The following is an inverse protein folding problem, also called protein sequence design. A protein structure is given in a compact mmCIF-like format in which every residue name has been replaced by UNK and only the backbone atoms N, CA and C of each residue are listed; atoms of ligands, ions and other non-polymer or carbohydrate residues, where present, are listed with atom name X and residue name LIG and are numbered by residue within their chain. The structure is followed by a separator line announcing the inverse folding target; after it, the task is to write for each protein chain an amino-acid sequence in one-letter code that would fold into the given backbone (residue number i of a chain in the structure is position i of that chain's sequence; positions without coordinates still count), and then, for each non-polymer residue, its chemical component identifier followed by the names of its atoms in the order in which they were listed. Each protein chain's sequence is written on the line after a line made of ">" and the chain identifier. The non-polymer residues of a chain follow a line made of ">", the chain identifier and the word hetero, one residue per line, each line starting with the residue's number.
data_IF_320502631287
#
_entry.id   IF_320502631287
#
_cell.length_a   1.000
_cell.length_b   1.000
_cell.length_c   1.000
_cell.angle_alpha   90.00
_cell.angle_beta   90.00
_cell.angle_gamma   90.00
#
_symmetry.space_group_name_H-M   'P 1'
#
loop_
_entity.id
_entity.type
_entity.pdbx_description
1 polymer ?
#
# COMPACT_ATOMS: atom_id res chain seq x y z
N UNK A 1 -12.82 18.75 -35.23
CA UNK A 1 -13.30 17.84 -34.96
C UNK A 1 -12.07 16.65 -33.98
N UNK A 2 -12.04 16.19 -32.72
CA UNK A 2 -11.14 16.00 -32.30
C UNK A 2 -11.13 14.12 -32.30
N UNK A 3 -10.64 13.66 -32.92
CA UNK A 3 -10.83 12.23 -32.84
C UNK A 3 -10.60 11.68 -31.40
N UNK A 4 -11.44 10.91 -31.28
CA UNK A 4 -11.35 10.35 -29.63
C UNK A 4 -10.47 9.18 -30.04
N UNK A 5 -8.83 9.30 -29.69
CA UNK A 5 -7.81 8.10 -29.57
C UNK A 5 -8.95 6.88 -28.71
N UNK A 6 -9.03 6.07 -29.42
CA UNK A 6 -9.06 4.73 -29.33
C UNK A 6 -7.77 4.24 -28.27
N UNK A 7 -7.55 4.17 -27.12
CA UNK A 7 -6.67 3.87 -26.04
C UNK A 7 -7.05 2.06 -26.28
N UNK A 8 -5.36 1.44 -26.76
CA UNK A 8 -5.27 0.04 -26.81
C UNK A 8 -6.00 -0.40 -25.59
N UNK A 9 -6.93 -1.82 -26.15
CA UNK A 9 -7.26 -3.00 -24.47
C UNK A 9 -5.81 -3.37 -24.21
N UNK A 10 -5.72 -2.41 -22.62
CA UNK A 10 -4.37 -2.72 -22.35
C UNK A 10 -4.17 -4.48 -21.79
N UNK A 11 -3.47 -5.03 -22.21
CA UNK A 11 -3.89 -7.05 -21.58
C UNK A 11 -3.14 -7.06 -20.71
N UNK A 12 -3.05 -8.12 -19.78
CA UNK A 12 -2.42 -8.46 -18.45
C UNK A 12 -0.84 -8.33 -18.82
N UNK A 13 -0.61 -8.90 -19.47
CA UNK A 13 1.00 -9.15 -20.28
C UNK A 13 1.74 -7.87 -20.85
N UNK A 14 0.66 -6.51 -21.42
CA UNK A 14 1.72 -5.31 -21.51
C UNK A 14 1.50 -4.72 -20.24
N UNK A 15 0.40 -4.97 -19.52
CA UNK A 15 0.63 -4.76 -17.46
C UNK A 15 1.89 -4.51 -16.89
N UNK A 16 1.77 -6.35 -17.13
CA UNK A 16 3.16 -7.16 -16.80
C UNK A 16 4.91 -6.36 -17.05
N UNK A 17 5.00 -6.30 -18.16
CA UNK A 17 5.70 -5.91 -19.10
C UNK A 17 6.24 -4.48 -19.23
N UNK A 18 5.41 -3.81 -18.90
CA UNK A 18 5.38 -2.74 -18.83
C UNK A 18 5.66 -1.75 -17.66
N UNK A 19 5.06 -2.20 -16.28
CA UNK A 19 5.12 -1.49 -15.29
C UNK A 19 5.47 -2.93 -13.87
N UNK A 20 5.03 -4.09 -13.79
CA UNK A 20 5.18 -4.50 -12.45
C UNK A 20 6.93 -5.43 -12.83
N UNK A 21 7.09 -5.67 -14.27
CA UNK A 21 8.34 -6.46 -14.35
C UNK A 21 9.52 -5.58 -13.87
N UNK A 22 9.53 -4.54 -14.34
CA UNK A 22 10.14 -3.49 -13.60
C UNK A 22 10.33 -2.74 -12.18
N UNK A 23 9.81 -3.83 -11.48
CA UNK A 23 9.35 -2.67 -10.07
C UNK A 23 10.14 -4.01 -8.57
N UNK A 24 10.73 -3.99 -7.89
CA UNK A 24 11.55 -4.53 -7.02
C UNK A 24 11.13 -5.76 -6.79
N UNK A 25 9.25 -5.99 -6.23
CA UNK A 25 8.87 -7.07 -6.21
C UNK A 25 8.55 -7.79 -7.04
N UNK A 26 8.63 -7.83 -8.38
CA UNK A 26 9.33 -8.73 -9.25
C UNK A 26 10.17 -9.59 -8.89
N UNK A 27 10.70 -9.71 -8.07
CA UNK A 27 11.25 -10.71 -7.00
C UNK A 27 10.51 -9.97 -5.43
N UNK A 28 9.77 -11.24 -4.59
CA UNK A 28 9.53 -11.02 -3.60
C UNK A 28 10.53 -11.17 -2.61
N UNK A 29 11.59 -11.56 -2.67
CA UNK A 29 12.21 -11.52 -1.36
C UNK A 29 13.21 -10.19 -0.96
N UNK A 30 12.58 -9.33 -1.94
CA UNK A 30 13.20 -8.06 -1.60
C UNK A 30 12.27 -7.56 0.09
N UNK A 31 11.14 -8.17 -0.01
CA UNK A 31 10.54 -8.06 1.41
C UNK A 31 11.21 -8.80 3.04
N UNK A 32 12.33 -9.13 2.55
CA UNK A 32 12.76 -10.27 3.35
C UNK A 32 14.51 -10.30 3.79
N UNK A 33 14.88 -9.02 3.19
CA UNK A 33 16.10 -8.79 2.77
C UNK A 33 16.13 -8.26 4.67
N UNK A 34 17.66 -8.53 4.80
CA UNK A 34 17.39 -8.02 6.31
C UNK A 34 17.92 -6.85 6.96
N UNK A 35 16.56 -6.42 6.62
CA UNK A 35 16.34 -4.63 6.88
C UNK A 35 16.72 -4.40 8.53
N UNK A 36 17.22 -3.43 8.84
CA UNK A 36 17.28 -3.11 10.21
C UNK A 36 16.15 -2.04 11.10
N UNK A 37 15.55 -1.59 10.17
CA UNK A 37 14.54 -0.53 10.39
C UNK A 37 12.79 -1.25 9.62
N UNK A 38 11.93 -0.32 9.08
CA UNK A 38 10.91 -0.06 8.69
C UNK A 38 11.58 -0.68 7.24
N UNK A 39 10.65 -0.59 6.06
CA UNK A 39 10.82 -0.22 4.78
C UNK A 39 9.17 0.30 4.15
N UNK A 40 9.58 1.06 3.47
CA UNK A 40 7.96 1.20 2.10
C UNK A 40 8.91 1.27 0.95
N UNK A 41 7.92 0.22 0.20
CA UNK A 41 8.60 -0.41 -1.01
C UNK A 41 7.16 0.27 -2.16
N UNK A 42 6.95 1.51 -2.79
CA UNK A 42 6.36 1.68 -3.87
C UNK A 42 5.83 0.49 -4.59
N UNK A 43 4.89 0.45 -4.90
CA UNK A 43 4.26 -0.29 -6.11
C UNK A 43 4.46 0.07 -7.44
N UNK A 44 5.20 1.31 -7.38
CA UNK A 44 5.40 1.71 -8.49
C UNK A 44 6.21 2.85 -8.44
N UNK A 45 7.53 2.63 -8.29
CA UNK A 45 8.92 3.72 -8.30
C UNK A 45 8.60 4.93 -8.88
N UNK A 46 7.89 4.59 -10.24
CA UNK A 46 8.44 6.26 -10.82
C UNK A 46 6.61 6.10 -11.45
N UNK A 47 6.36 7.78 -10.96
CA UNK A 47 4.64 8.38 -11.35
C UNK A 47 4.33 7.97 -13.13
N UNK A 48 5.39 7.83 -13.99
CA UNK A 48 5.57 8.23 -15.28
C UNK A 48 5.00 6.53 -15.88
N UNK A 49 5.59 5.66 -15.00
CA UNK A 49 5.47 3.95 -15.50
C UNK A 49 3.97 4.26 -15.05
N UNK A 50 2.89 5.03 -14.42
CA UNK A 50 1.30 4.81 -14.40
C UNK A 50 0.51 5.90 -15.09
N UNK A 51 1.20 6.55 -15.83
CA UNK A 51 0.27 7.30 -17.08
C UNK A 51 0.02 6.29 -17.89
N UNK A 52 0.22 5.51 -18.09
CA UNK A 52 -0.45 4.68 -19.04
C UNK A 52 -1.69 3.58 -18.90
N UNK A 53 -1.43 3.33 -17.30
CA UNK A 53 -2.00 2.44 -16.67
C UNK A 53 -3.87 4.11 -16.07
N UNK A 54 -3.21 4.97 -15.69
CA UNK A 54 -4.20 5.78 -15.68
C UNK A 54 -4.79 6.86 -16.83
N UNK A 55 -3.95 6.65 -17.94
CA UNK A 55 -4.85 6.71 -19.45
C UNK A 55 -5.96 5.66 -19.59
N UNK A 56 -5.27 4.58 -19.26
CA UNK A 56 -6.87 3.17 -19.74
C UNK A 56 -7.79 3.04 -19.19
N UNK A 57 -7.67 3.23 -17.37
CA UNK A 57 -8.60 3.38 -16.57
C UNK A 57 -8.76 4.29 -15.84
N UNK A 58 -8.76 5.41 -15.97
CA UNK A 58 -9.04 6.79 -15.73
C UNK A 58 -7.95 6.70 -13.81
N UNK A 59 -7.58 7.65 -13.14
CA UNK A 59 -7.03 7.99 -11.95
C UNK A 59 -7.59 7.26 -10.69
N UNK A 60 -9.01 7.76 -10.35
CA UNK A 60 -9.85 6.96 -9.68
C UNK A 60 -9.34 5.60 -9.93
N UNK A 61 -9.72 4.04 -10.75
CA UNK A 61 -10.06 3.37 -11.00
C UNK A 61 -8.20 2.55 -11.44
N UNK A 62 -7.65 3.19 -11.78
CA UNK A 62 -5.55 3.34 -11.30
C UNK A 62 -5.21 2.72 -9.89
N UNK A 63 -5.73 4.23 -8.87
CA UNK A 63 -6.17 3.38 -7.24
C UNK A 63 -6.47 2.54 -7.02
N UNK A 64 -7.73 1.90 -7.77
CA UNK A 64 -8.41 1.06 -7.02
C UNK A 64 -7.60 -0.82 -7.66
N UNK A 65 -7.04 -0.75 -9.06
CA UNK A 65 -6.02 -1.64 -9.30
C UNK A 65 -5.04 -1.72 -8.63
N UNK A 66 -4.48 -0.34 -8.10
CA UNK A 66 -3.11 -0.77 -7.54
C UNK A 66 -3.89 -1.49 -5.72
N UNK A 67 -4.55 -0.94 -5.22
CA UNK A 67 -5.49 -1.11 -4.13
C UNK A 67 -5.25 -2.62 -4.10
N UNK A 68 -6.01 -3.17 -5.21
CA UNK A 68 -5.94 -4.84 -5.52
C UNK A 68 -5.04 -5.62 -5.85
N UNK A 69 -3.57 -5.03 -6.74
CA UNK A 69 -2.63 -5.36 -6.56
C UNK A 69 -1.73 -5.15 -5.12
N UNK A 70 -2.02 -4.40 -4.41
CA UNK A 70 -1.27 -4.41 -2.96
C UNK A 70 -1.72 -5.43 -2.14
N UNK A 71 -3.11 -5.88 -2.30
CA UNK A 71 -3.75 -6.80 -1.47
C UNK A 71 -3.20 -8.07 -2.07
N UNK A 72 -2.60 -8.52 -3.44
CA UNK A 72 -2.32 -9.27 -3.79
C UNK A 72 -0.95 -9.59 -3.37
N UNK A 73 -0.06 -8.99 -3.49
CA UNK A 73 1.54 -8.66 -2.89
C UNK A 73 1.37 -9.39 -1.19
N UNK A 74 0.39 -8.76 -0.33
CA UNK A 74 0.74 -8.98 0.78
C UNK A 74 0.22 -10.50 1.00
N UNK A 75 -1.00 -10.81 0.36
CA UNK A 75 -1.01 -11.96 0.68
C UNK A 75 0.34 -13.12 0.41
N UNK A 76 0.53 -12.73 -1.00
CA UNK A 76 1.70 -13.43 -1.11
C UNK A 76 2.88 -13.22 -0.18
N UNK A 77 3.26 -12.16 0.17
CA UNK A 77 4.67 -11.92 1.20
C UNK A 77 4.06 -12.75 2.52
N UNK A 78 2.53 -12.99 2.99
CA UNK A 78 2.14 -13.36 4.35
C UNK A 78 2.43 -15.11 4.34
N UNK A 79 2.20 -15.73 2.77
CA UNK A 79 2.53 -16.92 2.50
C UNK A 79 3.59 -17.26 1.97
N UNK A 80 4.48 -16.46 2.02
CA UNK A 80 5.93 -16.91 1.38
C UNK A 80 6.60 -16.60 3.07
N UNK A 81 6.30 -15.40 3.58
CA UNK A 81 6.87 -15.45 5.10
C UNK A 81 6.77 -16.74 5.57
N UNK A 82 5.29 -17.86 5.90
CA UNK A 82 5.16 -18.64 6.47
C UNK A 82 5.75 -20.10 5.78
N UNK A 83 6.35 -20.16 4.78
CA UNK A 83 7.24 -21.08 3.75
C UNK A 83 8.34 -20.69 4.55
N UNK A 84 9.13 -19.53 5.43
CA UNK A 84 10.17 -19.08 5.58
C UNK A 84 10.33 -19.50 7.15
N UNK A 85 9.30 -19.41 8.16
CA UNK A 85 9.08 -19.88 9.32
C UNK A 85 8.95 -18.89 9.69
N UNK A 86 8.59 -18.05 9.47
CA UNK A 86 8.49 -16.37 9.89
C UNK A 86 7.18 -16.20 10.46
N UNK A 87 7.00 -15.76 11.18
CA UNK A 87 5.77 -15.59 11.81
C UNK A 87 5.65 -13.49 12.11
N UNK A 88 3.91 -13.54 12.21
CA UNK A 88 2.72 -12.53 12.72
C UNK A 88 3.91 -11.58 13.64
N UNK A 89 4.70 -11.98 14.37
CA UNK A 89 5.23 -11.52 16.04
C UNK A 89 6.14 -10.96 14.92
N UNK A 90 7.13 -11.38 13.98
CA UNK A 90 8.57 -11.25 13.28
C UNK A 90 8.32 -10.32 12.58
N UNK A 91 7.13 -10.39 11.86
CA UNK A 91 6.57 -9.33 10.36
C UNK A 91 5.87 -8.59 10.71
N UNK A 92 5.00 -7.28 10.83
CA UNK A 92 3.93 -6.62 10.31
C UNK A 92 4.06 -6.07 8.95
N UNK A 93 3.37 -6.03 8.56
CA UNK A 93 2.92 -6.08 6.93
C UNK A 93 2.10 -5.02 6.45
N UNK A 94 2.42 -3.95 6.12
CA UNK A 94 0.87 -3.08 5.69
C UNK A 94 0.68 -2.46 4.49
N UNK A 95 -0.51 -1.75 4.05
CA UNK A 95 -0.39 -1.00 2.27
C UNK A 95 -0.32 0.43 3.46
N UNK A 96 0.87 0.95 3.02
CA UNK A 96 1.12 2.62 3.38
C UNK A 96 0.60 3.22 1.90
N UNK A 97 0.49 4.65 2.50
CA UNK A 97 0.10 5.86 1.40
C UNK A 97 0.53 7.21 2.20
N UNK A 98 1.41 8.07 1.51
CA UNK A 98 2.15 8.67 1.95
C UNK A 98 1.94 10.46 0.95
N UNK A 99 1.77 10.17 -0.21
CA UNK A 99 1.49 10.84 -0.92
C UNK A 99 0.49 11.13 -1.01
N UNK A 100 0.03 12.58 -0.40
CA UNK A 100 -1.78 13.35 -0.59
C UNK A 100 -1.62 14.57 -1.63
N UNK A 101 -0.42 14.65 -2.05
CA UNK A 101 -0.32 15.98 -2.55
C UNK A 101 -1.29 16.23 -3.69
N UNK A 102 -1.85 17.38 -3.73
CA UNK A 102 -2.50 17.93 -5.48
C UNK A 102 -1.20 18.63 -6.18
N UNK A 103 0.17 18.60 -5.89
CA UNK A 103 0.60 19.05 -6.83
C UNK A 103 1.07 18.62 -8.56
N UNK A 104 0.86 19.58 -9.54
CA UNK A 104 0.50 18.37 -10.92
C UNK A 104 2.00 17.96 -11.55
N UNK A 105 2.58 18.01 -10.47
CA UNK A 105 3.66 16.70 -10.65
C UNK A 105 3.30 14.93 -10.27
N UNK A 106 2.62 15.32 -8.91
CA UNK A 106 2.48 13.67 -8.75
C UNK A 106 0.35 13.62 -8.57
N UNK A 107 0.27 14.13 -9.59
CA UNK A 107 -1.27 13.43 -9.88
C UNK A 107 -2.00 12.59 -9.52
N UNK A 108 -1.38 10.96 -8.55
CA UNK A 108 -1.50 10.37 -8.33
C UNK A 108 -1.47 9.13 -7.35
N UNK A 109 -2.19 9.07 -6.45
CA UNK A 109 -1.73 8.07 -5.39
C UNK A 109 -0.98 7.11 -5.02
N UNK A 110 0.08 6.76 -4.92
CA UNK A 110 0.58 5.25 -4.89
C UNK A 110 0.89 4.32 -3.76
N UNK A 111 0.29 3.77 -3.73
CA UNK A 111 0.83 2.55 -2.45
C UNK A 111 1.49 2.47 -1.81
N UNK A 112 2.47 1.84 -1.15
CA UNK A 112 3.33 0.82 -0.73
C UNK A 112 3.03 0.06 0.19
N UNK A 113 4.03 -1.05 0.23
CA UNK A 113 4.01 -1.89 0.61
C UNK A 113 5.42 -1.46 1.90
N UNK A 114 4.31 -1.09 3.13
CA UNK A 114 4.99 -1.50 4.64
C UNK A 114 5.49 -2.61 5.17
N UNK A 115 7.02 -2.67 5.18
CA UNK A 115 7.51 -3.88 5.87
C UNK A 115 8.41 -3.57 7.39
N UNK A 116 8.12 -3.78 8.40
CA UNK A 116 8.62 -4.18 9.83
C UNK A 116 9.02 -5.19 9.98
N UNK A 117 10.01 -5.57 10.14
CA UNK A 117 10.89 -6.61 10.99
C UNK A 117 10.90 -6.06 12.80
N UNK A 118 9.85 -6.93 13.23
CA UNK A 118 9.37 -6.96 14.38
C UNK A 118 10.55 -7.48 15.20
N UNK A 119 11.54 -7.23 15.62
CA UNK A 119 12.50 -7.79 16.21
C UNK A 119 11.84 -7.74 17.94
N UNK A 120 11.01 -6.91 18.32
CA UNK A 120 10.59 -7.45 19.77
C UNK A 120 9.30 -8.13 19.79
N UNK A 121 8.95 -9.17 20.82
CA UNK A 121 7.94 -10.02 20.85
C UNK A 121 6.69 -8.67 21.21
N UNK A 122 6.39 -8.12 21.61
CA UNK A 122 5.63 -7.08 21.83
C UNK A 122 4.48 -6.56 21.24
N UNK A 123 4.50 -6.12 20.22
CA UNK A 123 3.51 -5.40 19.27
C UNK A 123 3.59 -3.82 19.76
N UNK A 124 4.20 -3.40 19.54
CA UNK A 124 4.93 -1.84 19.97
C UNK A 124 4.38 -0.93 18.75
N UNK A 125 4.78 -1.52 17.69
CA UNK A 125 4.16 -0.72 16.74
C UNK A 125 2.59 -0.26 15.78
N UNK A 126 1.71 -1.72 16.53
CA UNK A 126 0.79 -1.53 16.45
C UNK A 126 0.00 -0.68 17.41
N UNK A 127 0.21 -0.77 18.45
CA UNK A 127 -0.32 -0.23 19.88
C UNK A 127 0.39 1.06 19.53
N UNK A 128 1.43 1.72 19.10
CA UNK A 128 1.86 2.88 18.91
C UNK A 128 0.53 3.12 17.78
N UNK A 129 0.04 2.55 16.57
CA UNK A 129 -0.35 2.94 15.47
C UNK A 129 -1.99 4.00 16.07
N UNK A 130 -2.79 2.66 17.34
CA UNK A 130 -3.74 2.57 17.78
C UNK A 130 -3.86 3.75 18.49
N UNK A 131 -3.01 4.41 19.64
CA UNK A 131 -2.71 5.40 20.70
C UNK A 131 -2.04 6.82 19.44
N UNK A 132 -1.82 6.58 18.75
CA UNK A 132 -1.30 7.89 18.21
C UNK A 132 -2.36 8.33 16.66
N UNK A 133 -3.72 7.63 16.61
CA UNK A 133 -4.30 7.67 15.88
C UNK A 133 -4.80 8.97 15.87
N UNK A 134 -5.30 9.81 14.98
CA UNK A 134 -6.42 10.93 15.86
C UNK A 134 -7.58 10.83 16.05
N UNK A 135 -8.19 11.69 16.94
CA UNK A 135 -9.99 10.87 17.19
C UNK A 135 -11.18 11.80 16.05
N UNK A 136 -10.17 12.59 15.28
CA UNK A 136 -11.23 13.03 13.97
C UNK A 136 -10.98 12.47 12.56
N UNK A 137 -11.52 12.20 11.53
CA UNK A 137 -11.31 11.70 10.23
C UNK A 137 -10.67 12.45 9.61
N UNK A 138 -9.63 12.45 9.15
CA UNK A 138 -8.72 13.27 7.84
C UNK A 138 -9.68 12.85 6.75
N UNK A 139 -9.74 14.03 5.76
CA UNK A 139 -10.03 13.84 4.23
C UNK A 139 -9.06 12.89 3.45
N UNK A 140 -7.57 12.71 3.75
CA UNK A 140 -6.73 11.54 3.21
C UNK A 140 -7.62 10.04 3.82
N UNK A 141 -7.61 10.28 4.86
CA UNK A 141 -8.07 8.62 5.88
C UNK A 141 -9.68 8.80 5.10
N UNK A 142 -10.13 9.36 4.83
CA UNK A 142 -11.93 9.05 4.45
C UNK A 142 -11.43 8.69 3.07
N UNK A 143 -10.79 9.12 2.00
CA UNK A 143 -10.27 9.00 0.43
C UNK A 143 -9.73 7.66 0.17
N UNK A 144 -9.05 7.34 1.09
CA UNK A 144 -8.35 6.14 0.97
C UNK A 144 -9.96 4.64 1.38
N UNK A 145 -10.42 4.83 2.90
CA UNK A 145 -11.55 3.84 2.87
C UNK A 145 -12.37 4.24 1.72
N UNK A 146 -12.92 4.94 1.09
CA UNK A 146 -13.62 5.10 -0.25
C UNK A 146 -13.35 3.92 -1.43
N UNK A 147 -12.12 4.37 -1.22
CA UNK A 147 -11.83 3.34 -2.46
C UNK A 147 -11.35 1.65 -2.31
N UNK A 148 -10.84 1.35 -0.88
CA UNK A 148 -11.41 0.18 0.02
C UNK A 148 -12.80 -0.54 0.06
N UNK A 149 -13.74 0.61 -0.39
CA UNK A 149 -14.77 0.00 0.09
C UNK A 149 -15.36 -0.05 -1.06
N UNK A 150 -14.82 0.46 -2.48
CA UNK A 150 -15.25 0.60 -4.14
C UNK A 150 -14.70 -0.99 -4.70
N UNK A 151 -13.51 -1.21 -4.17
CA UNK A 151 -13.24 -2.98 -3.95
C UNK A 151 -13.18 -4.00 -2.83
N UNK A 152 -14.68 -3.40 -2.40
CA UNK A 152 -15.26 -4.41 -1.38
C UNK A 152 -14.14 -5.25 -0.46
N UNK A 153 -12.84 -4.03 -0.36
CA UNK A 153 -11.86 -4.76 0.81
C UNK A 153 -11.84 -3.81 2.02
N UNK A 154 -12.42 -2.99 2.33
CA UNK A 154 -12.88 -2.16 3.90
C UNK A 154 -13.01 -2.86 4.36
N UNK A 155 -13.60 -3.86 5.00
CA UNK A 155 -14.24 -4.58 6.32
C UNK A 155 -13.03 -6.01 6.74
N UNK A 156 -11.65 -6.10 5.63
CA UNK A 156 -10.66 -7.12 5.75
C UNK A 156 -9.80 -6.18 6.45
N UNK A 157 -10.00 -4.80 5.98
CA UNK A 157 -8.46 -3.73 6.88
C UNK A 157 -9.26 -2.81 7.90
N UNK A 158 -8.20 -2.51 8.93
CA UNK A 158 -8.19 -1.85 9.97
C UNK A 158 -7.30 -0.98 9.66
N UNK A 159 -8.10 0.74 9.76
CA UNK A 159 -7.19 1.86 9.04
C UNK A 159 -6.58 2.42 10.77
N UNK A 160 -5.34 3.54 10.29
CA UNK A 160 -4.65 4.16 11.01
C UNK A 160 -4.64 5.10 9.94
N UNK A 161 -4.50 6.81 10.84
CA UNK A 161 -3.77 7.66 10.51
C UNK A 161 -2.22 8.42 11.30
N UNK A 162 -1.24 8.22 11.09
CA UNK A 162 0.13 8.88 11.26
C UNK A 162 -0.14 10.64 10.68
N UNK A 163 0.34 11.57 11.73
CA UNK A 163 0.46 12.77 11.06
C UNK A 163 1.45 13.74 11.81
N UNK A 164 2.85 13.89 11.61
CA UNK A 164 3.44 14.82 12.18
C UNK A 164 4.39 15.55 11.00
N UNK A 165 4.93 16.94 11.86
CA UNK A 165 5.62 17.79 11.03
C UNK A 165 7.24 17.51 10.84
N UNK A 166 7.71 17.64 9.61
CA UNK A 166 8.84 17.12 9.73
C UNK A 166 9.81 18.26 9.34
N UNK A 167 10.60 18.84 10.58
CA UNK A 167 10.89 20.05 10.49
C UNK A 167 12.45 20.49 9.58
N UNK A 168 12.63 18.90 9.06
CA UNK A 168 14.17 18.69 7.81
C UNK A 168 13.37 19.06 6.35
N UNK A 169 12.13 19.04 6.07
CA UNK A 169 11.31 19.33 4.68
C UNK A 169 10.36 20.65 4.96
N UNK A 170 10.14 20.70 6.04
CA UNK A 170 8.91 21.92 6.62
C UNK A 170 7.87 21.77 6.07
N UNK A 171 7.42 20.36 5.89
CA UNK A 171 6.38 20.05 5.99
C UNK A 171 5.48 18.85 6.69
N UNK A 172 4.11 18.58 6.77
CA UNK A 172 3.38 18.09 7.33
C UNK A 172 3.49 16.60 6.53
N UNK A 173 3.81 15.61 7.48
CA UNK A 173 3.96 14.32 7.11
C UNK A 173 2.76 13.39 7.13
N UNK A 174 1.83 12.99 6.37
CA UNK A 174 0.95 12.63 6.02
C UNK A 174 0.78 11.10 5.90
N UNK A 175 0.58 9.86 6.85
CA UNK A 175 1.01 8.42 6.37
C UNK A 175 -0.55 7.85 6.81
N UNK A 176 -1.14 7.04 5.91
CA UNK A 176 -2.27 5.86 6.35
C UNK A 176 -1.80 4.57 5.97
N UNK A 177 -2.15 4.32 7.14
CA UNK A 177 -2.02 2.97 7.41
C UNK A 177 -3.33 1.99 6.79
N UNK A 178 -3.62 0.70 6.13
CA UNK A 178 -4.20 -0.49 6.09
C UNK A 178 -3.73 -1.55 5.71
N UNK A 179 -3.44 -2.06 7.51
CA UNK A 179 -3.56 -3.26 8.29
C UNK A 179 -4.72 -3.76 8.14
N UNK A 180 -3.90 -5.67 7.40
CA UNK A 180 -5.03 -6.65 7.25
C UNK A 180 -5.46 -6.89 8.53
N UNK A 181 -7.00 -7.48 8.71
CA UNK A 181 -7.58 -7.83 9.70
C UNK A 181 -7.54 -9.14 9.90
N UNK A 182 -6.57 -9.81 10.51
CA UNK A 182 -5.99 -11.16 10.44
C UNK A 182 -7.68 -11.95 11.35
N UNK A 183 -7.77 -13.08 10.71
CA UNK A 183 -8.42 -14.47 10.97
C UNK A 183 -8.38 -14.82 12.39
N UNK A 184 -8.82 -14.44 13.57
CA UNK A 184 -8.59 -15.38 14.64
C UNK A 184 -8.62 -16.45 14.31
N UNK A 185 -7.73 -17.25 14.44
CA UNK A 185 -7.99 -18.60 14.80
C UNK A 185 -8.73 -18.85 15.94
N UNK A 186 -10.36 -19.52 15.74
CA UNK A 186 -10.75 -19.95 16.87
C UNK A 186 -9.93 -21.11 17.33
N UNK A 187 -9.38 -21.03 18.78
CA UNK A 187 -8.71 -22.08 19.54
C UNK A 187 -10.19 -22.70 19.62
N UNK A 188 -10.41 -23.60 19.12
CA UNK A 188 -10.75 -25.26 19.69
C UNK A 188 -10.40 -25.88 21.03
N UNK A 189 -11.34 -25.03 21.62
CA UNK A 189 -11.52 -25.87 22.86
C UNK A 189 -11.34 -27.43 23.20
#
# INVERSE_FOLDING_TARGET
>A
MITAGAYPKMIMTDLYSSIISKEPYNDLDVFFLGHESFEEIPLISRYSRLDPLAAALGDSNALDFLIGLSVFLINSITTLARSKNINESELFVAITFTDFSTSSENPHIIPNIFIYPNKSKNHQFQKALKNNNPNNKSVELATIQEHFSRCNLKSSFTFYESRFFDDACNEDIIRIFAVPKRSRKKIAR
#
